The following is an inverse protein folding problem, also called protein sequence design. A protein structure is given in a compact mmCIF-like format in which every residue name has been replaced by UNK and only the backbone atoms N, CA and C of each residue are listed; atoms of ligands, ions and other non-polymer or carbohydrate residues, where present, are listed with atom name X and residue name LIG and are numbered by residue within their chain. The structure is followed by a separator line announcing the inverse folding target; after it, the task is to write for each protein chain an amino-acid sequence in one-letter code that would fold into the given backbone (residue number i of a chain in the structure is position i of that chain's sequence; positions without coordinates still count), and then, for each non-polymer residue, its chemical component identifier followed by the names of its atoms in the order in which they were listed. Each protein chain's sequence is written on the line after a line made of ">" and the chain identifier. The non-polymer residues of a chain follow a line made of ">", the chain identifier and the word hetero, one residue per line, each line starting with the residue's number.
data_IF_977509506582
#
_entry.id   IF_977509506582
#
_cell.length_a   1.000
_cell.length_b   1.000
_cell.length_c   1.000
_cell.angle_alpha   90.00
_cell.angle_beta   90.00
_cell.angle_gamma   90.00
#
_symmetry.space_group_name_H-M   'P 1'
#
loop_
_entity.id
_entity.type
_entity.pdbx_description
1 polymer ?
#
# COMPACT_ATOMS: atom_id res chain seq x y z
N UNK A 1 1.78 2.48 -29.66
CA UNK A 1 1.63 2.55 -28.22
C UNK A 1 0.70 2.15 -26.85
N UNK A 2 1.69 1.01 -26.52
CA UNK A 2 0.94 0.39 -25.65
C UNK A 2 1.36 0.74 -23.86
N UNK A 3 0.17 0.59 -23.37
CA UNK A 3 0.19 0.85 -22.29
C UNK A 3 -1.06 0.06 -21.26
N UNK A 4 0.21 0.15 -19.98
CA UNK A 4 -0.77 -1.58 -19.19
C UNK A 4 -1.29 -0.95 -17.74
N UNK A 5 -1.99 -0.97 -17.60
CA UNK A 5 -2.27 -0.13 -16.37
C UNK A 5 -2.13 -1.28 -14.79
N UNK A 6 -1.34 -1.28 -14.13
CA UNK A 6 -1.29 -2.48 -12.63
C UNK A 6 -2.59 -1.87 -11.94
N UNK A 7 -3.09 -0.35 -11.76
CA UNK A 7 -4.27 -0.28 -11.12
C UNK A 7 -5.62 -1.17 -11.65
N UNK A 8 -5.56 -1.22 -12.76
CA UNK A 8 -6.77 -1.99 -13.41
C UNK A 8 -6.73 -3.66 -12.93
N UNK A 9 -5.51 -3.79 -13.37
CA UNK A 9 -5.46 -5.33 -13.26
C UNK A 9 -5.30 -5.92 -11.58
N UNK A 10 -5.02 -5.02 -10.69
CA UNK A 10 -5.02 -5.32 -9.00
C UNK A 10 -6.14 -4.98 -8.69
N UNK A 11 -7.36 -4.61 -9.49
CA UNK A 11 -8.58 -4.61 -8.90
C UNK A 11 -9.31 -5.03 -9.34
N UNK A 12 -9.40 -5.87 -10.91
CA UNK A 12 -9.90 -6.76 -11.78
C UNK A 12 -10.95 -7.55 -10.27
N UNK A 13 -11.90 -7.63 -10.61
CA UNK A 13 -12.59 -8.79 -9.51
C UNK A 13 -12.58 -10.17 -10.08
N UNK A 14 -11.60 -10.38 -11.18
CA UNK A 14 -11.98 -11.74 -11.58
C UNK A 14 -10.59 -12.23 -11.28
N UNK A 15 -9.49 -11.32 -10.29
CA UNK A 15 -8.43 -12.02 -9.76
C UNK A 15 -8.36 -11.56 -8.37
N UNK A 16 -9.82 -10.77 -7.47
CA UNK A 16 -9.64 -9.86 -6.51
C UNK A 16 -11.02 -10.23 -5.42
N UNK A 17 -11.21 -10.66 -4.95
CA UNK A 17 -12.71 -10.79 -4.18
C UNK A 17 -12.30 -9.36 -3.80
N UNK A 18 -13.52 -8.59 -3.41
CA UNK A 18 -14.29 -7.01 -3.26
C UNK A 18 -12.66 -6.27 -3.21
N UNK A 19 -12.19 -6.05 -4.71
CA UNK A 19 -10.87 -5.63 -5.09
C UNK A 19 -11.08 -3.88 -4.83
N UNK A 20 -12.03 -2.87 -4.32
CA UNK A 20 -11.93 -1.95 -3.59
C UNK A 20 -11.99 -2.09 -1.81
N UNK A 21 -11.74 -2.99 -1.15
CA UNK A 21 -11.92 -3.59 0.27
C UNK A 21 -10.36 -3.49 0.69
N UNK A 22 -9.97 -2.92 1.40
CA UNK A 22 -8.44 -2.93 1.91
C UNK A 22 -8.46 -4.03 2.75
N UNK A 23 -8.15 -5.24 2.41
CA UNK A 23 -8.11 -6.83 2.90
C UNK A 23 -6.56 -7.13 2.80
N UNK A 24 -5.67 -6.90 4.02
CA UNK A 24 -4.31 -7.47 4.18
C UNK A 24 -4.71 -8.70 4.46
N UNK A 25 -5.21 -9.69 4.49
CA UNK A 25 -4.95 -10.64 5.38
C UNK A 25 -5.36 -11.83 4.14
N UNK A 26 -6.00 -10.93 2.46
CA UNK A 26 -5.86 -11.75 1.64
C UNK A 26 -4.61 -12.46 0.64
N UNK A 27 -3.50 -11.69 1.29
CA UNK A 27 -2.06 -12.42 0.60
C UNK A 27 -1.33 -13.51 1.39
N UNK A 28 -1.99 -14.18 2.52
CA UNK A 28 -1.96 -15.04 3.31
C UNK A 28 -2.35 -16.39 2.11
N UNK A 29 -1.85 -17.38 2.96
CA UNK A 29 -1.69 -18.50 2.24
C UNK A 29 -1.64 -18.96 0.84
N UNK A 30 -0.28 -18.17 0.33
CA UNK A 30 0.02 -18.61 -0.76
C UNK A 30 -0.55 -17.86 -1.98
N UNK A 31 -1.94 -16.91 -1.59
CA UNK A 31 -2.67 -16.29 -2.79
C UNK A 31 -2.17 -15.85 -3.90
N UNK A 32 -0.70 -15.25 -3.66
CA UNK A 32 -0.22 -14.79 -5.08
C UNK A 32 0.18 -15.96 -6.04
N UNK A 33 0.40 -16.70 -5.44
CA UNK A 33 0.69 -18.41 -6.35
C UNK A 33 -0.31 -18.76 -7.09
N UNK A 34 -1.70 -18.75 -6.78
CA UNK A 34 -2.99 -18.79 -7.32
C UNK A 34 -2.86 -17.60 -8.49
N UNK A 35 -2.87 -16.37 -8.86
CA UNK A 35 -2.82 -15.79 -9.53
C UNK A 35 -1.74 -15.79 -10.81
N UNK A 36 -2.64 -15.60 -11.97
CA UNK A 36 -2.08 -16.13 -13.42
C UNK A 36 -0.98 -14.87 -12.91
N UNK A 37 0.04 -15.22 -14.29
CA UNK A 37 0.84 -14.29 -14.50
C UNK A 37 0.51 -12.70 -14.84
N UNK A 38 1.11 -12.00 -14.12
CA UNK A 38 0.86 -10.06 -14.47
C UNK A 38 -0.55 -9.89 -13.86
N UNK A 39 -0.94 -11.01 -13.32
CA UNK A 39 -2.37 -10.04 -12.43
C UNK A 39 -1.78 -9.21 -11.27
N UNK A 40 -0.75 -9.25 -11.10
CA UNK A 40 -0.24 -8.73 -9.82
C UNK A 40 1.13 -8.09 -10.21
N UNK A 41 1.20 -6.45 -10.62
CA UNK A 41 2.85 -6.57 -10.78
C UNK A 41 2.93 -4.91 -10.50
N UNK A 42 2.94 -4.51 -9.35
CA UNK A 42 2.80 -2.91 -8.46
C UNK A 42 3.90 -2.12 -9.22
N UNK A 43 5.77 -2.84 -9.76
CA UNK A 43 6.27 -2.43 -10.16
C UNK A 43 6.32 -2.63 -11.39
N UNK A 44 6.01 -3.25 -12.15
CA UNK A 44 5.97 -3.76 -13.57
C UNK A 44 6.65 -5.25 -13.43
N UNK A 45 6.95 -5.25 -14.84
CA UNK A 45 7.58 -6.88 -15.07
C UNK A 45 8.25 -7.40 -16.11
N UNK A 46 8.56 -8.55 -16.36
CA UNK A 46 9.25 -8.85 -17.31
C UNK A 46 11.19 -8.05 -17.85
N UNK A 47 11.45 -8.21 -18.94
CA UNK A 47 13.04 -7.47 -18.64
C UNK A 47 12.98 -5.64 -18.29
N UNK A 48 12.09 -4.76 -18.42
CA UNK A 48 11.59 -3.79 -17.75
C UNK A 48 11.06 -3.19 -16.42
N UNK A 49 11.01 -4.43 -15.32
CA UNK A 49 10.56 -4.56 -14.15
C UNK A 49 11.58 -3.14 -13.53
N UNK A 50 10.93 -2.60 -11.85
CA UNK A 50 11.84 -1.39 -11.63
C UNK A 50 12.57 -2.06 -10.93
N UNK A 51 13.83 -1.48 -11.36
CA UNK A 51 15.07 -1.86 -10.33
C UNK A 51 15.32 -2.09 -8.92
N UNK A 52 14.26 -0.50 -8.34
CA UNK A 52 13.94 -0.94 -7.06
C UNK A 52 12.98 -1.38 -6.60
N UNK A 53 12.27 -2.48 -6.87
CA UNK A 53 11.27 -3.66 -6.85
C UNK A 53 11.70 -4.16 -5.58
N UNK A 54 12.99 -4.99 -5.09
CA UNK A 54 13.38 -5.60 -3.98
C UNK A 54 13.39 -3.97 -2.81
N UNK A 55 14.33 -3.42 -3.16
CA UNK A 55 14.50 -1.90 -2.01
C UNK A 55 12.91 -1.50 -1.23
N UNK A 56 12.20 -1.50 -2.50
CA UNK A 56 10.76 -0.42 -2.04
C UNK A 56 10.11 -1.60 -1.03
N UNK A 57 10.21 -3.23 -1.38
CA UNK A 57 9.51 -3.69 -0.59
C UNK A 57 10.23 -3.88 0.84
N UNK A 58 11.22 -3.62 0.82
CA UNK A 58 12.25 -3.73 2.23
C UNK A 58 12.14 -2.95 3.05
N UNK A 59 11.99 -1.48 2.60
CA UNK A 59 11.88 -0.10 2.97
C UNK A 59 10.40 -0.06 3.24
N UNK A 60 9.18 -0.77 2.59
CA UNK A 60 8.08 -0.30 3.28
C UNK A 60 7.68 -1.12 4.77
N UNK A 61 8.47 -2.33 4.27
CA UNK A 61 8.32 -3.35 5.66
C UNK A 61 8.88 -2.34 6.92
N UNK A 62 10.13 -2.40 6.94
CA UNK A 62 11.08 -1.34 7.50
C UNK A 62 10.24 -0.04 8.13
N UNK A 63 9.54 0.82 7.49
CA UNK A 63 9.03 1.97 7.93
C UNK A 63 7.69 1.52 8.76
N UNK A 64 6.87 0.53 7.90
CA UNK A 64 6.06 0.13 8.73
C UNK A 64 6.11 -0.37 9.95
N UNK A 65 7.04 -1.12 10.50
CA UNK A 65 7.77 -1.74 11.49
C UNK A 65 8.02 -0.33 12.37
N UNK A 66 8.79 0.66 12.17
CA UNK A 66 9.24 1.59 12.85
C UNK A 66 7.90 2.27 13.44
N UNK A 67 7.14 2.86 12.60
CA UNK A 67 5.95 3.54 12.99
C UNK A 67 4.85 2.53 14.03
N UNK A 68 4.68 1.32 13.20
CA UNK A 68 4.20 0.57 14.20
C UNK A 68 4.80 0.26 15.49
N UNK A 69 6.25 0.32 16.07
CA UNK A 69 6.70 -0.03 17.48
C UNK A 69 6.72 1.45 17.50
N UNK A 70 6.73 2.60 17.25
CA UNK A 70 6.97 3.97 17.89
C UNK A 70 5.71 4.88 18.27
N UNK A 71 4.67 4.87 17.15
CA UNK A 71 3.70 5.41 17.55
C UNK A 71 2.28 4.68 17.24
N UNK A 72 1.35 5.59 17.82
CA UNK A 72 0.07 5.43 18.17
C UNK A 72 -0.65 6.09 17.28
N UNK A 73 -1.34 5.85 16.23
CA UNK A 73 -2.11 6.66 15.01
C UNK A 73 -3.32 6.10 15.46
N UNK A 74 -3.73 7.86 15.14
CA UNK A 74 -5.25 8.11 15.26
C UNK A 74 -5.85 8.71 14.24
N UNK A 75 -6.93 9.27 13.87
CA UNK A 75 -7.79 9.97 12.51
C UNK A 75 -7.49 11.10 13.15
N UNK A 76 -7.26 12.30 12.50
CA UNK A 76 -7.14 13.55 13.03
C UNK A 76 -8.39 14.38 13.32
N UNK A 77 -8.87 14.66 13.87
CA UNK A 77 -10.57 14.81 14.33
C UNK A 77 -11.07 15.85 13.10
N UNK A 78 -10.29 16.17 12.49
CA UNK A 78 -10.73 16.99 10.92
C UNK A 78 -10.47 16.60 9.83
N UNK A 79 -10.36 15.15 9.99
CA UNK A 79 -10.11 14.17 8.31
C UNK A 79 -10.79 14.44 7.65
N UNK A 80 -10.35 14.89 6.24
CA UNK A 80 -11.49 14.86 5.00
C UNK A 80 -11.22 13.26 4.68
N UNK A 81 -12.01 13.16 3.63
CA UNK A 81 -12.47 11.86 2.51
C UNK A 81 -11.30 12.02 1.44
N UNK A 82 -10.57 11.22 1.59
CA UNK A 82 -9.12 11.24 0.84
C UNK A 82 -9.97 10.13 -0.90
N UNK A 83 -10.07 11.47 -1.90
CA UNK A 83 -10.30 11.10 -2.74
C UNK A 83 -9.14 10.59 -3.29
N UNK A 84 -8.97 8.88 -4.40
CA UNK A 84 -7.59 8.81 -4.97
C UNK A 84 -7.90 9.73 -6.52
N UNK A 85 -7.13 10.75 -6.47
CA UNK A 85 -6.85 11.07 -8.08
C UNK A 85 -5.36 10.00 -8.50
N UNK A 86 -5.56 9.75 -9.73
CA UNK A 86 -4.15 8.90 -10.55
C UNK A 86 -3.47 10.67 -11.12
N UNK A 87 -2.17 11.01 -10.12
CA UNK A 87 -1.30 9.81 -10.29
C UNK A 87 -1.00 9.63 -8.50
N UNK A 88 -1.65 10.30 -7.85
CA UNK A 88 -1.09 10.71 -6.25
C UNK A 88 -2.54 11.18 -5.54
N UNK A 89 -2.40 10.32 -4.26
CA UNK A 89 -3.96 10.93 -3.07
C UNK A 89 -3.40 12.13 -2.93
N UNK A 90 -3.77 12.94 -3.08
CA UNK A 90 -3.60 14.21 -3.11
C UNK A 90 -4.58 14.68 -1.38
N UNK A 91 -4.46 14.75 -0.35
CA UNK A 91 -4.94 16.05 0.90
C UNK A 91 -4.09 16.88 0.52
N UNK A 92 -5.27 18.36 0.33
CA UNK A 92 -4.22 19.29 0.08
C UNK A 92 -4.13 19.58 1.47
N UNK A 93 -2.77 20.22 2.40
CA UNK A 93 -2.31 20.55 3.40
C UNK A 93 -1.64 19.58 4.51
N UNK A 94 -1.16 18.52 4.93
CA UNK A 94 -0.29 18.01 5.89
C UNK A 94 -0.11 18.45 6.64
N UNK A 95 -0.83 18.48 7.71
CA UNK A 95 -0.25 18.97 9.28
C UNK A 95 -0.11 17.73 10.04
N UNK A 96 0.40 17.91 10.68
CA UNK A 96 0.53 16.18 11.57
C UNK A 96 -0.47 15.85 12.93
N UNK A 97 -1.67 15.89 12.82
CA UNK A 97 -2.60 16.09 13.55
C UNK A 97 -3.07 14.76 14.27
N UNK A 98 -2.87 14.86 15.18
CA UNK A 98 -2.85 13.11 15.63
C UNK A 98 -2.05 11.69 15.96
N UNK A 99 -0.94 11.97 15.55
CA UNK A 99 0.27 11.30 15.86
C UNK A 99 0.92 11.60 17.06
N UNK A 100 0.58 10.40 18.32
CA UNK A 100 1.61 10.55 19.30
C UNK A 100 2.62 9.48 19.35
N UNK A 101 3.63 9.50 19.81
CA UNK A 101 4.53 8.90 19.93
C UNK A 101 4.07 7.97 21.51
N UNK A 102 3.86 6.73 21.37
CA UNK A 102 4.15 5.52 22.19
C UNK A 102 4.97 5.75 23.21
N UNK A 103 4.40 6.42 24.53
CA UNK A 103 5.07 7.08 26.21
C UNK A 103 6.03 5.77 26.11
N UNK A 104 7.34 5.66 26.29
CA UNK A 104 8.51 4.80 26.69
C UNK A 104 7.82 4.85 28.37
N UNK A 105 7.46 3.19 28.32
CA UNK A 105 6.96 2.71 29.28
C UNK A 105 8.94 1.77 29.41
N UNK A 106 9.25 2.44 30.02
CA UNK A 106 10.85 1.93 30.42
C UNK A 106 11.27 0.49 30.85
N UNK A 107 11.71 -0.61 30.24
CA UNK A 107 11.35 -1.79 30.23
C UNK A 107 12.15 -1.62 31.86
#
# INVERSE_FOLDING_TARGET
>A
MILISSYVMQHNPEYFDQPESFIPDRFENNFMKSLPAFAYFPFGGGPRVCIGNHFAMMEAVFVLACIAKRYGIKLAPDHHEVTPFLPYTQTQEWTAHGVRRKSCRSL
#
